data_IF_727073716166
#
_entry.id   IF_727073716166
#
_cell.length_a   1.000
_cell.length_b   1.000
_cell.length_c   1.000
_cell.angle_alpha   90.00
_cell.angle_beta   90.00
_cell.angle_gamma   90.00
#
_symmetry.space_group_name_H-M   'P 1'
#
loop_
_entity.id
_entity.type
_entity.pdbx_description
1 polymer ?
#
# COMPACT_ATOMS: atom_id res chain seq x y z
N UNK A 1 -12.54 9.82 -83.81
CA UNK A 1 -12.10 8.17 -84.21
C UNK A 1 -11.31 7.67 -83.41
N UNK A 2 -11.20 6.38 -83.39
CA UNK A 2 -10.92 5.53 -82.39
C UNK A 2 -10.50 5.57 -80.78
N UNK A 3 -11.67 4.86 -80.16
CA UNK A 3 -11.34 3.63 -78.92
C UNK A 3 -10.13 3.20 -79.28
N UNK A 4 -9.69 2.55 -78.42
CA UNK A 4 -9.29 0.90 -77.65
C UNK A 4 -8.83 1.30 -76.16
N UNK A 5 -9.59 1.27 -75.14
CA UNK A 5 -10.28 -0.52 -74.82
C UNK A 5 -9.08 -1.05 -74.33
N UNK A 6 -8.35 -0.97 -72.81
CA UNK A 6 -7.87 -1.63 -72.05
C UNK A 6 -8.50 -2.32 -71.08
N UNK A 7 -8.98 -3.35 -70.56
CA UNK A 7 -9.67 -3.67 -69.74
C UNK A 7 -8.69 -4.38 -68.40
N UNK A 8 -8.53 -4.19 -67.29
CA UNK A 8 -8.55 -5.21 -66.22
C UNK A 8 -7.07 -5.73 -65.40
N UNK A 9 -6.72 -5.62 -64.02
CA UNK A 9 -7.92 -6.28 -63.32
C UNK A 9 -7.49 -5.71 -61.99
N UNK A 10 -8.51 -5.58 -61.14
CA UNK A 10 -8.62 -5.43 -59.16
C UNK A 10 -7.45 -5.62 -58.74
N UNK A 11 -8.30 -4.45 -57.13
CA UNK A 11 -8.22 -4.28 -55.94
C UNK A 11 -6.93 -5.07 -55.23
N UNK A 12 -6.75 -4.13 -54.25
CA UNK A 12 -7.61 -4.07 -52.53
C UNK A 12 -6.81 -2.51 -51.95
N UNK A 13 -7.73 -2.55 -51.19
CA UNK A 13 -7.76 -1.34 -50.02
C UNK A 13 -6.77 -1.96 -49.22
N UNK A 14 -5.76 -0.86 -48.77
CA UNK A 14 -5.51 -0.57 -47.57
C UNK A 14 -5.67 0.94 -46.88
N UNK A 15 -6.73 0.93 -46.58
CA UNK A 15 -7.29 2.07 -46.04
C UNK A 15 -7.29 1.93 -44.53
N UNK A 16 -5.51 2.01 -43.90
CA UNK A 16 -5.66 1.37 -42.54
C UNK A 16 -5.96 2.90 -41.48
N UNK A 17 -6.99 2.91 -40.93
CA UNK A 17 -7.52 3.83 -39.93
C UNK A 17 -6.31 3.69 -38.50
N UNK A 18 -5.10 3.77 -38.22
CA UNK A 18 -4.92 3.43 -36.89
C UNK A 18 -5.79 3.95 -35.33
N UNK A 19 -6.30 2.49 -35.31
CA UNK A 19 -7.09 2.11 -34.00
C UNK A 19 -5.93 1.49 -33.55
N UNK A 20 -5.57 2.72 -32.54
CA UNK A 20 -4.96 2.62 -31.37
C UNK A 20 -5.84 1.38 -30.27
N UNK A 21 -5.15 0.40 -30.57
CA UNK A 21 -5.78 -0.99 -29.75
C UNK A 21 -5.26 -0.18 -28.56
N UNK A 22 -6.21 -0.82 -27.57
CA UNK A 22 -6.19 -0.40 -26.35
C UNK A 22 -5.34 -1.79 -25.64
N UNK A 23 -4.35 -1.84 -25.44
CA UNK A 23 -3.93 -2.88 -25.00
C UNK A 23 -4.83 -3.42 -23.61
N UNK A 24 -5.60 -4.61 -23.77
CA UNK A 24 -6.14 -4.98 -22.16
C UNK A 24 -5.17 -5.43 -21.67
N UNK A 25 -5.23 -4.00 -20.56
CA UNK A 25 -4.43 -4.07 -19.53
C UNK A 25 -5.09 -4.71 -18.69
N UNK A 26 -4.29 -5.89 -18.57
CA UNK A 26 -4.48 -6.80 -17.56
C UNK A 26 -5.28 -6.75 -16.34
N UNK A 27 -6.34 -7.55 -15.89
CA UNK A 27 -6.64 -6.27 -15.09
C UNK A 27 -5.82 -6.89 -13.43
N UNK A 28 -5.47 -5.96 -13.23
CA UNK A 28 -4.40 -5.69 -12.08
C UNK A 28 -4.84 -6.98 -11.11
N UNK A 29 -4.10 -8.11 -10.98
CA UNK A 29 -5.32 -9.34 -11.05
C UNK A 29 -4.34 -9.09 -9.46
N UNK A 30 -5.02 -8.44 -8.64
CA UNK A 30 -5.13 -8.71 -7.14
C UNK A 30 -5.47 -10.53 -6.97
N UNK A 31 -4.02 -10.35 -6.47
CA UNK A 31 -3.61 -11.52 -5.45
C UNK A 31 -4.74 -11.78 -4.53
N UNK A 32 -5.73 -12.28 -4.39
CA UNK A 32 -6.72 -12.35 -3.77
C UNK A 32 -6.47 -14.41 -3.48
N UNK A 33 -5.42 -14.90 -3.33
CA UNK A 33 -5.08 -15.97 -3.30
C UNK A 33 -6.17 -16.76 -2.22
N UNK A 34 -7.44 -16.52 -3.03
CA UNK A 34 -8.67 -17.77 -2.97
C UNK A 34 -8.64 -18.42 -1.61
N UNK A 35 -7.00 -19.44 -1.77
CA UNK A 35 -7.16 -20.83 -0.83
C UNK A 35 -7.20 -20.04 0.75
N UNK A 36 -6.74 -21.25 1.32
CA UNK A 36 -7.07 -21.19 2.75
C UNK A 36 -5.48 -20.77 3.12
N UNK A 37 -5.58 -19.94 4.28
CA UNK A 37 -3.80 -19.75 4.89
C UNK A 37 -3.52 -20.78 5.23
N UNK A 38 -2.18 -21.20 4.93
CA UNK A 38 -1.25 -22.04 5.66
C UNK A 38 -1.37 -22.03 7.14
N UNK A 39 -2.09 -22.79 7.86
CA UNK A 39 -1.91 -22.41 9.55
C UNK A 39 -1.22 -22.06 10.78
N UNK A 40 0.06 -21.80 9.63
CA UNK A 40 1.34 -21.19 10.69
C UNK A 40 1.03 -19.78 10.09
N UNK A 41 0.69 -19.16 8.82
CA UNK A 41 0.66 -17.82 9.32
C UNK A 41 -0.47 -17.41 9.88
N UNK A 42 -1.57 -17.90 10.29
CA UNK A 42 -2.75 -17.38 11.21
C UNK A 42 -1.73 -17.15 12.59
N UNK A 43 -0.88 -17.27 12.86
CA UNK A 43 -0.09 -16.77 14.04
C UNK A 43 1.36 -15.80 13.82
N UNK A 44 1.49 -15.37 12.55
CA UNK A 44 2.76 -14.97 12.35
C UNK A 44 2.17 -13.14 12.45
N UNK A 45 3.22 -12.27 13.14
CA UNK A 45 2.78 -11.07 13.38
C UNK A 45 4.12 -10.88 12.52
N UNK A 46 3.77 -9.38 11.61
CA UNK A 46 5.12 -8.77 10.69
C UNK A 46 4.36 -7.73 9.97
N UNK A 47 5.49 -6.61 10.16
CA UNK A 47 5.45 -5.39 9.39
C UNK A 47 6.15 -5.44 8.37
N UNK A 48 6.06 -4.65 7.37
CA UNK A 48 7.11 -4.21 6.51
C UNK A 48 7.10 -2.65 6.00
N UNK A 49 7.99 -2.03 6.22
CA UNK A 49 7.93 -0.64 5.50
C UNK A 49 8.69 -0.40 4.33
N UNK A 50 7.60 0.45 3.39
CA UNK A 50 8.34 0.18 1.99
C UNK A 50 8.33 2.04 1.88
N UNK A 51 9.61 2.55 1.18
CA UNK A 51 10.81 2.07 0.68
C UNK A 51 11.84 1.46 1.87
N UNK A 52 12.57 0.09 1.49
CA UNK A 52 13.27 -0.59 2.59
C UNK A 52 14.68 0.70 2.34
N UNK A 53 14.88 1.44 0.79
CA UNK A 53 15.73 1.79 0.65
C UNK A 53 16.16 3.49 0.38
N UNK A 54 16.88 4.33 1.13
CA UNK A 54 16.33 5.96 1.27
C UNK A 54 16.04 6.24 -0.08
N UNK A 55 14.70 7.13 -0.10
CA UNK A 55 13.85 7.65 -1.27
C UNK A 55 13.82 8.78 -0.61
N UNK A 56 13.53 10.06 -2.00
CA UNK A 56 13.03 11.35 -1.67
C UNK A 56 11.22 11.21 -1.75
N UNK A 57 10.68 10.48 -1.11
CA UNK A 57 9.24 10.31 -1.08
C UNK A 57 8.96 10.47 0.61
N UNK A 58 8.24 11.43 0.64
CA UNK A 58 7.50 11.58 2.19
C UNK A 58 6.66 10.15 2.65
N UNK A 59 5.83 9.94 1.32
CA UNK A 59 4.54 8.93 1.66
C UNK A 59 5.79 7.22 2.22
N UNK A 60 5.60 6.74 3.19
CA UNK A 60 6.15 4.77 3.26
C UNK A 60 4.86 4.40 3.24
N UNK A 61 5.44 3.23 2.32
CA UNK A 61 4.17 2.24 2.25
C UNK A 61 3.81 1.30 3.44
N UNK A 62 3.07 0.96 4.15
CA UNK A 62 2.95 -0.30 5.07
C UNK A 62 2.24 -0.93 5.02
N UNK A 63 2.65 -2.39 5.24
CA UNK A 63 1.85 -4.25 5.19
C UNK A 63 2.32 -4.39 6.66
N UNK A 64 1.00 -4.88 6.45
CA UNK A 64 0.94 -5.94 8.10
C UNK A 64 0.36 -6.81 7.67
N UNK A 65 0.98 -8.04 8.96
CA UNK A 65 -0.19 -9.39 8.47
C UNK A 65 0.21 -9.24 9.95
N UNK A 66 -1.19 -9.57 10.71
CA UNK A 66 -1.65 -9.86 12.15
C UNK A 66 -2.30 -11.28 12.19
N UNK A 67 -2.22 -11.74 13.15
CA UNK A 67 -2.65 -13.31 13.31
C UNK A 67 -4.61 -13.23 13.21
N UNK A 68 -5.16 -13.99 12.73
CA UNK A 68 -5.99 -14.01 12.39
C UNK A 68 -7.07 -13.70 13.55
N UNK A 69 -6.69 -13.34 14.82
CA UNK A 69 -7.63 -12.82 15.97
C UNK A 69 -8.20 -12.04 16.09
N UNK A 70 -6.83 -10.75 15.63
CA UNK A 70 -7.03 -9.75 15.82
C UNK A 70 -8.08 -9.07 14.47
N UNK A 71 -8.36 -7.58 14.82
CA UNK A 71 -9.33 -6.92 13.61
C UNK A 71 -8.87 -5.64 13.67
N UNK A 72 -7.85 -5.14 13.93
CA UNK A 72 -7.05 -4.04 14.08
C UNK A 72 -5.59 -4.09 14.78
N UNK A 73 -5.03 -3.47 13.54
CA UNK A 73 -3.60 -3.19 13.65
C UNK A 73 -3.33 -1.82 14.01
N UNK A 74 -2.34 -1.26 14.88
CA UNK A 74 -2.05 -0.36 15.40
C UNK A 74 -0.79 0.24 15.02
N UNK A 75 -0.05 1.32 14.15
CA UNK A 75 1.31 1.27 13.74
C UNK A 75 1.20 2.61 14.40
N UNK A 76 2.49 2.88 15.50
CA UNK A 76 3.16 4.06 15.89
C UNK A 76 4.77 4.13 15.53
N UNK A 77 5.09 5.31 15.82
CA UNK A 77 6.08 5.80 15.59
C UNK A 77 6.68 7.61 15.74
N UNK A 78 7.53 7.99 16.39
CA UNK A 78 8.12 8.76 15.99
C UNK A 78 8.44 9.82 15.05
N UNK A 79 8.76 9.36 13.74
CA UNK A 79 8.53 9.52 12.35
C UNK A 79 7.29 9.76 11.83
N UNK A 80 6.08 9.44 12.60
CA UNK A 80 5.21 9.73 11.77
C UNK A 80 4.43 11.31 12.17
N UNK A 81 4.85 12.08 12.68
CA UNK A 81 4.93 13.16 13.18
C UNK A 81 3.39 14.03 12.28
N UNK A 82 2.61 14.38 12.45
CA UNK A 82 1.53 15.40 11.97
C UNK A 82 1.68 17.10 11.38
N UNK A 83 1.61 17.30 10.62
CA UNK A 83 1.99 18.51 10.37
C UNK A 83 1.56 19.77 11.45
N UNK A 84 1.94 20.60 11.92
CA UNK A 84 1.13 21.40 12.94
C UNK A 84 0.82 20.96 14.09
N UNK A 85 1.98 19.46 14.72
CA UNK A 85 1.59 18.66 15.81
C UNK A 85 2.65 18.64 16.67
N UNK A 86 2.52 19.20 18.02
CA UNK A 86 3.71 18.89 18.97
C UNK A 86 3.91 17.28 19.16
N UNK A 87 3.08 16.59 19.04
CA UNK A 87 2.96 15.23 19.32
C UNK A 87 4.25 14.75 19.03
N UNK A 88 5.25 14.13 19.28
CA UNK A 88 6.46 13.59 18.72
C UNK A 88 5.89 11.84 18.25
N UNK A 89 4.93 11.50 18.78
CA UNK A 89 4.38 10.14 18.46
C UNK A 89 3.19 10.59 17.92
N UNK A 90 2.98 9.24 17.40
CA UNK A 90 1.71 9.23 16.49
C UNK A 90 1.39 7.52 15.90
N UNK A 91 0.23 7.12 16.68
CA UNK A 91 -0.40 6.15 16.00
C UNK A 91 -1.28 6.20 14.84
N UNK A 92 -1.08 5.13 13.84
CA UNK A 92 -2.35 5.19 12.94
C UNK A 92 -2.93 3.95 13.08
N UNK A 93 -4.12 3.27 13.09
CA UNK A 93 -5.19 2.91 12.73
C UNK A 93 -4.89 2.19 11.29
N UNK A 94 -5.31 0.85 10.90
CA UNK A 94 -5.30 0.24 9.99
C UNK A 94 -6.21 -1.35 10.28
N UNK A 95 -7.14 -0.96 8.98
CA UNK A 95 -8.09 -1.94 9.17
C UNK A 95 -7.41 -2.85 8.27
N UNK A 96 -8.16 -4.46 9.19
CA UNK A 96 -7.21 -5.74 8.62
C UNK A 96 -8.39 -6.44 8.50
N UNK A 97 -7.72 -7.12 7.14
CA UNK A 97 -8.77 -8.63 6.50
C UNK A 97 -9.14 -9.65 6.88
N UNK A 98 -10.11 -10.17 6.30
CA UNK A 98 -10.29 -11.47 7.25
C UNK A 98 -9.00 -12.60 7.22
N UNK A 99 -8.53 -12.03 6.51
CA UNK A 99 -6.78 -12.81 6.50
C UNK A 99 -6.06 -12.19 7.34
N UNK A 100 -6.03 -11.09 8.20
CA UNK A 100 -4.74 -10.36 8.93
C UNK A 100 -3.93 -9.34 8.03
N UNK A 101 -4.24 -9.22 6.80
CA UNK A 101 -3.60 -8.61 5.85
C UNK A 101 -3.96 -7.53 6.03
N UNK A 102 -3.16 -5.80 6.29
CA UNK A 102 -3.63 -4.30 5.86
C UNK A 102 -2.21 -3.74 5.33
N UNK A 103 -2.73 -2.87 4.51
CA UNK A 103 -1.97 -2.15 4.09
C UNK A 103 -2.44 -0.46 4.60
N UNK A 104 -1.31 0.42 3.97
CA UNK A 104 -1.68 1.81 3.93
C UNK A 104 -0.28 2.52 3.93
N UNK A 105 -0.46 3.87 3.79
CA UNK A 105 0.38 4.89 3.18
C UNK A 105 0.76 5.67 4.63
N UNK A 106 1.73 6.21 4.79
CA UNK A 106 1.55 7.17 5.96
C UNK A 106 2.59 7.96 5.61
N UNK A 107 2.23 9.04 5.61
CA UNK A 107 3.38 10.11 5.38
C UNK A 107 4.26 10.70 6.89
N UNK A 108 5.68 10.99 6.15
CA UNK A 108 6.61 11.53 6.93
C UNK A 108 6.91 12.91 6.86
N UNK A 109 6.33 13.85 7.93
CA UNK A 109 6.28 15.11 8.00
C UNK A 109 7.60 15.44 7.67
N UNK A 110 7.89 16.77 6.89
CA UNK A 110 9.17 17.07 6.56
C UNK A 110 9.65 17.54 7.88
N UNK A 111 9.14 18.08 9.07
CA UNK A 111 9.71 18.24 10.14
C UNK A 111 9.42 17.23 11.03
N UNK A 112 9.49 15.90 10.33
CA UNK A 112 10.25 14.95 11.49
C UNK A 112 11.89 14.93 11.85
N UNK A 113 12.18 14.43 13.02
CA UNK A 113 13.48 14.70 13.22
C UNK A 113 14.45 13.25 12.36
N UNK A 114 15.18 14.13 12.13
CA UNK A 114 16.51 13.14 11.17
C UNK A 114 16.66 11.83 12.00
N UNK A 115 16.90 11.33 11.75
CA UNK A 115 17.68 10.09 12.57
C UNK A 115 17.06 8.56 12.37
N UNK A 116 17.18 7.34 13.50
CA UNK A 116 16.94 6.34 13.80
C UNK A 116 15.29 6.33 14.28
N UNK A 117 14.31 5.82 13.93
CA UNK A 117 13.00 5.56 14.45
C UNK A 117 12.94 4.19 14.62
N UNK A 118 11.60 4.37 15.68
CA UNK A 118 11.11 2.66 15.76
C UNK A 118 9.60 2.49 14.87
N UNK A 119 9.41 2.07 14.23
CA UNK A 119 8.22 1.80 13.85
C UNK A 119 7.45 0.68 14.57
N UNK A 120 6.35 0.79 15.78
CA UNK A 120 5.84 -0.26 16.39
C UNK A 120 4.47 -0.41 16.14
N UNK A 121 4.72 -1.75 15.33
CA UNK A 121 3.30 -2.50 15.37
C UNK A 121 2.15 -3.03 16.72
N UNK A 122 1.43 -2.97 17.00
CA UNK A 122 0.24 -3.89 18.12
C UNK A 122 -1.11 -4.18 16.94
N UNK A 123 -0.74 -5.53 17.29
CA UNK A 123 -1.67 -6.22 16.46
C UNK A 123 -3.05 -6.37 17.48
N UNK A 124 -4.13 -5.82 17.60
CA UNK A 124 -5.57 -5.95 18.18
C UNK A 124 -6.68 -5.93 17.86
N UNK A 125 -7.25 -6.80 18.98
CA UNK A 125 -8.91 -7.34 19.19
C UNK A 125 -9.49 -5.95 19.65
N UNK A 126 -10.14 -5.74 19.29
CA UNK A 126 -11.26 -4.59 19.53
C UNK A 126 -12.71 -5.39 19.14
N UNK A 127 -13.07 -5.26 21.04
CA UNK A 127 -14.38 -5.79 20.65
C UNK A 127 -15.62 -4.54 21.17
N UNK A 128 -16.76 -4.58 21.33
CA UNK A 128 -17.39 -3.55 21.40
C UNK A 128 -18.82 -3.83 22.05
N UNK A 129 -19.37 -4.30 22.97
CA UNK A 129 -20.21 -4.46 23.43
C UNK A 129 -21.42 -3.99 23.26
N UNK A 130 -22.32 -4.48 22.54
CA UNK A 130 -23.38 -3.75 21.75
C UNK A 130 -24.74 -2.91 22.49
N UNK A 131 -24.52 -3.72 24.13
CA UNK A 131 -26.18 -3.11 25.35
C UNK A 131 -25.06 -1.84 25.74
N UNK A 132 -23.77 -2.26 26.20
CA UNK A 132 -23.16 -1.27 26.90
C UNK A 132 -22.24 -0.67 26.28
N UNK A 133 -22.18 -0.67 25.12
CA UNK A 133 -21.35 0.03 24.17
C UNK A 133 -20.10 0.74 24.63
N UNK A 134 -19.34 -0.28 25.59
CA UNK A 134 -17.61 -0.14 26.02
C UNK A 134 -17.22 -0.88 25.52
N UNK A 135 -15.91 -0.34 24.86
CA UNK A 135 -14.97 -0.61 24.29
C UNK A 135 -13.70 -1.48 24.68
N UNK A 136 -13.81 -2.42 24.21
CA UNK A 136 -12.66 -3.13 25.43
C UNK A 136 -11.57 -3.40 24.20
N UNK A 137 -10.36 -2.85 24.09
CA UNK A 137 -9.54 -3.43 23.49
C UNK A 137 -8.05 -4.17 23.97
N UNK A 138 -7.90 -5.56 23.36
CA UNK A 138 -6.90 -6.47 23.31
C UNK A 138 -5.83 -6.39 22.71
N UNK A 139 -4.40 -6.20 23.48
CA UNK A 139 -3.11 -6.55 22.56
C UNK A 139 -3.03 -7.80 22.25
N UNK A 140 -2.83 -8.68 20.76
CA UNK A 140 -2.53 -9.40 20.49
C UNK A 140 -1.45 -10.12 20.52
N UNK A 141 -0.71 -9.51 19.73
CA UNK A 141 0.63 -9.27 19.45
C UNK A 141 1.65 -8.30 18.96
N UNK A 142 2.69 -8.02 19.24
CA UNK A 142 3.25 -6.78 18.80
C UNK A 142 4.60 -7.00 17.84
N UNK A 143 5.10 -6.40 17.08
CA UNK A 143 6.27 -6.82 16.40
C UNK A 143 6.85 -4.70 15.89
N UNK A 144 8.30 -4.66 15.79
CA UNK A 144 9.14 -3.61 15.83
C UNK A 144 9.97 -3.64 14.36
N UNK A 145 10.00 -2.92 13.50
CA UNK A 145 11.05 -2.50 12.39
C UNK A 145 11.63 -1.15 12.88
N UNK A 146 12.58 -1.00 12.79
CA UNK A 146 13.64 0.08 11.98
C UNK A 146 13.25 1.01 10.85
N UNK A 147 13.42 2.13 11.53
CA UNK A 147 12.97 3.61 10.05
C UNK A 147 13.94 4.36 10.42
N UNK A 148 14.76 4.52 9.23
CA UNK A 148 15.76 5.90 8.70
C UNK A 148 15.44 7.33 8.44
N UNK A 149 14.82 8.04 8.91
CA UNK A 149 14.62 9.19 8.43
C UNK A 149 15.63 10.00 8.36
N UNK A 150 16.25 10.55 6.95
CA UNK A 150 17.14 10.98 6.51
C UNK A 150 16.86 12.65 6.36
N UNK A 151 17.51 13.88 6.29
CA UNK A 151 17.60 15.54 6.01
C UNK A 151 16.52 15.46 4.56
N UNK A 152 16.45 15.76 4.46
CA UNK A 152 15.76 16.56 2.96
C UNK A 152 16.78 17.37 2.21
N UNK A 153 17.00 16.85 0.94
CA UNK A 153 18.20 17.68 0.23
C UNK A 153 17.11 17.84 -0.91
N UNK A 154 17.41 19.46 -1.36
CA UNK A 154 16.54 20.31 -2.53
C UNK A 154 17.02 19.84 -3.68
N UNK A 155 18.70 20.06 -3.98
CA UNK A 155 19.49 19.86 -4.94
C UNK A 155 19.64 18.46 -5.37
N UNK A 156 18.68 17.70 -5.52
CA UNK A 156 18.10 15.99 -5.84
C UNK A 156 16.70 16.17 -6.46
N UNK A 157 16.04 17.46 -6.18
CA UNK A 157 15.04 17.32 -6.78
C UNK A 157 14.76 18.45 -8.32
N UNK A 158 15.53 18.73 -8.45
CA UNK A 158 16.15 20.24 -9.67
C UNK A 158 17.37 19.51 -10.08
#
# INVERSE_FOLDING_TARGET
MRSVAGMAAVAVLLTSPATLAALPCPPAAAATGRGPLPKDWKKVTSLRILPQWPRQNDTVRVFVHCPTKANHALIGSTAFTLKGSWRIYREVGLGLSDRGLGRRGIGISYYAFPGDHLAHLKCVKVTINEHTRIRKVRVISRFTVPLVVRPFRLGRFF
#
